data_IF_687376731920
#
_entry.id   IF_687376731920
#
_cell.length_a   1.000
_cell.length_b   1.000
_cell.length_c   1.000
_cell.angle_alpha   90.00
_cell.angle_beta   90.00
_cell.angle_gamma   90.00
#
_symmetry.space_group_name_H-M   'P 1'
#
loop_
_entity.id
_entity.type
_entity.pdbx_description
1 polymer ?
#
# COMPACT_ATOMS: atom_id res chain seq x y z
N UNK A 1 86.49 -8.66 33.09
CA UNK A 1 86.60 -9.90 33.43
C UNK A 1 85.24 -9.59 35.18
N UNK A 2 84.73 -10.69 34.80
CA UNK A 2 83.40 -10.90 35.93
C UNK A 2 82.46 -10.36 35.93
N UNK A 3 81.53 -11.61 35.48
CA UNK A 3 80.45 -12.22 35.28
C UNK A 3 79.18 -11.34 36.76
N UNK A 4 77.77 -11.19 36.40
CA UNK A 4 77.11 -10.72 37.26
C UNK A 4 76.35 -12.65 37.72
N UNK A 5 75.98 -12.04 38.79
CA UNK A 5 74.82 -13.06 39.51
C UNK A 5 74.08 -12.54 40.50
N UNK A 6 72.83 -12.82 40.03
CA UNK A 6 71.44 -12.42 41.07
C UNK A 6 70.90 -11.60 41.82
N UNK A 7 69.85 -11.46 42.30
CA UNK A 7 68.34 -11.98 42.29
C UNK A 7 67.60 -11.39 43.05
N UNK A 8 65.74 -11.55 42.33
CA UNK A 8 64.86 -11.26 43.38
C UNK A 8 64.04 -9.83 42.99
N UNK A 9 63.29 -9.92 42.38
CA UNK A 9 61.81 -9.31 42.78
C UNK A 9 60.94 -9.94 41.77
N UNK A 10 59.91 -11.42 41.93
CA UNK A 10 58.39 -11.09 42.46
C UNK A 10 58.02 -10.45 42.01
N UNK A 11 56.75 -11.07 41.00
CA UNK A 11 55.33 -10.56 41.12
C UNK A 11 54.66 -11.94 40.28
N UNK A 12 53.27 -12.58 41.05
CA UNK A 12 52.40 -13.24 40.79
C UNK A 12 51.50 -12.58 39.67
N UNK A 13 51.12 -12.71 38.78
CA UNK A 13 50.29 -13.92 38.47
C UNK A 13 48.39 -13.47 38.79
N UNK A 14 47.98 -12.46 37.86
CA UNK A 14 46.27 -12.75 37.91
C UNK A 14 46.03 -11.90 36.83
N UNK A 15 46.27 -12.11 35.70
CA UNK A 15 45.75 -11.79 34.35
C UNK A 15 43.34 -11.80 34.55
N UNK A 16 43.32 -10.53 34.53
CA UNK A 16 42.10 -9.84 34.63
C UNK A 16 41.20 -11.19 33.71
N UNK A 17 39.77 -11.80 34.21
CA UNK A 17 38.55 -11.92 33.64
C UNK A 17 38.22 -11.24 32.68
N UNK A 18 38.41 -11.46 31.03
CA UNK A 18 37.60 -11.07 30.49
C UNK A 18 35.78 -11.11 30.27
N UNK A 19 35.35 -10.15 31.58
CA UNK A 19 33.84 -9.83 30.74
C UNK A 19 33.38 -10.03 30.19
N UNK A 20 32.99 -10.85 28.75
CA UNK A 20 32.25 -10.18 26.81
C UNK A 20 30.97 -9.94 27.64
N UNK A 21 31.71 -8.63 27.38
CA UNK A 21 30.27 -7.52 26.81
C UNK A 21 29.61 -7.45 25.60
N UNK A 22 28.58 -8.60 26.02
CA UNK A 22 27.74 -9.03 24.56
C UNK A 22 26.72 -7.76 24.85
N UNK A 23 28.20 -6.81 23.15
CA UNK A 23 27.09 -5.42 23.47
C UNK A 23 25.86 -6.29 22.04
N UNK A 24 24.41 -5.66 22.69
CA UNK A 24 23.63 -5.79 22.20
C UNK A 24 23.41 -4.71 21.27
N UNK A 25 24.32 -4.64 20.07
CA UNK A 25 24.27 -3.55 19.29
C UNK A 25 22.38 -3.29 18.42
N UNK A 26 22.39 -2.57 19.31
CA UNK A 26 20.49 -2.42 18.75
C UNK A 26 20.49 -2.24 16.53
N UNK A 27 19.57 -2.60 16.69
CA UNK A 27 20.11 -2.95 14.96
C UNK A 27 19.67 -1.87 14.33
N UNK A 28 20.76 -1.51 14.20
CA UNK A 28 21.12 -0.22 13.75
C UNK A 28 19.80 0.19 11.94
N UNK A 29 19.82 1.26 11.79
CA UNK A 29 18.52 1.31 10.60
C UNK A 29 19.84 1.44 9.44
N UNK A 30 20.21 0.31 8.73
CA UNK A 30 21.24 0.10 7.69
C UNK A 30 20.39 0.32 6.48
N UNK A 31 20.71 1.24 6.02
CA UNK A 31 19.73 1.53 4.30
C UNK A 31 19.65 0.53 3.39
N UNK A 32 20.79 -0.07 3.65
CA UNK A 32 21.23 -1.00 2.45
C UNK A 32 20.48 -2.22 2.24
N UNK A 33 20.13 -2.68 0.85
CA UNK A 33 19.29 -4.02 0.86
C UNK A 33 20.27 -4.82 1.45
N UNK A 34 19.40 -5.91 1.94
CA UNK A 34 20.68 -7.29 2.30
C UNK A 34 20.74 -7.74 1.08
N UNK A 35 22.32 -8.86 1.26
CA UNK A 35 22.86 -9.37 -0.04
C UNK A 35 21.94 -10.56 -0.32
N UNK A 36 20.61 -11.07 -0.17
CA UNK A 36 19.78 -11.86 -0.27
C UNK A 36 18.45 -11.17 -1.36
N UNK A 37 18.86 -9.64 -1.31
CA UNK A 37 17.79 -9.02 -2.00
C UNK A 37 18.09 -9.74 -3.37
N UNK A 38 16.65 -9.26 -4.64
CA UNK A 38 16.83 -9.49 -5.44
C UNK A 38 17.66 -8.37 -6.47
N UNK A 39 18.13 -8.13 -7.61
CA UNK A 39 18.77 -7.05 -7.65
C UNK A 39 17.55 -5.68 -8.40
N UNK A 40 17.32 -4.90 -7.63
CA UNK A 40 16.14 -4.19 -7.69
C UNK A 40 16.78 -2.81 -8.83
N UNK A 41 17.89 -3.00 -9.32
CA UNK A 41 18.28 -2.01 -10.70
C UNK A 41 17.55 -2.43 -12.05
N UNK A 42 17.17 -4.10 -11.47
CA UNK A 42 16.39 -4.45 -12.95
C UNK A 42 14.97 -4.33 -12.91
N UNK A 43 14.44 -4.31 -14.10
CA UNK A 43 12.84 -4.11 -14.55
C UNK A 43 12.17 -5.55 -14.18
N UNK A 44 13.03 -6.28 -14.62
CA UNK A 44 12.09 -8.00 -14.06
C UNK A 44 11.96 -8.17 -12.72
N UNK A 45 13.01 -7.86 -11.97
CA UNK A 45 12.99 -7.95 -10.42
C UNK A 45 12.04 -7.44 -9.81
N UNK A 46 11.65 -5.86 -10.31
CA UNK A 46 10.95 -4.75 -9.92
C UNK A 46 9.43 -5.31 -10.27
N UNK A 47 9.35 -5.59 -11.67
CA UNK A 47 7.73 -6.48 -11.76
C UNK A 47 7.39 -7.60 -10.82
N UNK A 48 8.14 -8.30 -10.27
CA UNK A 48 8.03 -9.46 -9.26
C UNK A 48 7.75 -9.08 -8.27
N UNK A 49 8.56 -7.93 -7.88
CA UNK A 49 8.38 -7.52 -6.34
C UNK A 49 7.06 -6.89 -6.33
N UNK A 50 6.74 -5.77 -7.38
CA UNK A 50 5.75 -5.09 -7.51
C UNK A 50 4.57 -5.66 -7.37
N UNK A 51 4.63 -6.81 -8.36
CA UNK A 51 3.31 -8.23 -7.81
C UNK A 51 2.84 -8.72 -6.53
N UNK A 52 3.97 -9.12 -5.99
CA UNK A 52 3.94 -9.84 -5.00
C UNK A 52 3.40 -9.10 -4.09
N UNK A 53 4.02 -7.95 -4.35
CA UNK A 53 3.54 -6.60 -2.83
C UNK A 53 2.06 -6.49 -2.84
N UNK A 54 1.66 -6.16 -4.48
CA UNK A 54 0.54 -5.70 -4.48
C UNK A 54 -0.84 -7.04 -4.45
N UNK A 55 -0.44 -7.84 -5.06
CA UNK A 55 -1.46 -8.80 -5.33
C UNK A 55 -0.94 -10.72 -4.45
N UNK A 56 -1.30 -11.08 -6.31
CA UNK A 56 -0.31 -12.52 -5.95
C UNK A 56 0.22 -12.72 -7.48
N UNK A 57 1.04 -13.38 -7.11
CA UNK A 57 2.04 -14.15 -9.22
C UNK A 57 1.04 -14.74 -9.34
N UNK A 58 -0.12 -15.48 -8.59
CA UNK A 58 -0.94 -16.44 -9.01
C UNK A 58 -2.10 -15.96 -9.78
N UNK A 59 -2.97 -16.24 -10.61
CA UNK A 59 -4.46 -15.74 -10.93
C UNK A 59 -5.44 -16.55 -9.50
N UNK A 60 -5.79 -15.24 -8.55
CA UNK A 60 -6.68 -15.13 -7.42
C UNK A 60 -6.90 -13.91 -6.98
N UNK A 61 -8.01 -14.26 -6.13
CA UNK A 61 -8.69 -12.63 -5.16
C UNK A 61 -7.50 -12.17 -4.68
N UNK A 62 -7.09 -11.59 -4.09
CA UNK A 62 -6.50 -11.30 -3.07
C UNK A 62 -7.13 -9.55 -2.29
N UNK A 63 -8.08 -9.86 -1.56
CA UNK A 63 -8.49 -8.42 -0.57
C UNK A 63 -7.42 -8.13 0.64
N UNK A 64 -7.84 -6.33 0.12
CA UNK A 64 -7.25 -5.79 1.02
C UNK A 64 -8.27 -5.07 2.24
N UNK A 65 -7.79 -4.46 3.29
CA UNK A 65 -8.81 -3.49 3.78
C UNK A 65 -7.81 -2.67 4.53
N UNK A 66 -8.66 -1.43 4.59
CA UNK A 66 -8.31 0.00 4.93
C UNK A 66 -9.38 0.64 5.75
N UNK A 67 -8.83 1.47 6.30
CA UNK A 67 -9.92 2.55 6.86
C UNK A 67 -9.15 4.03 6.93
N UNK A 68 -9.91 5.51 7.07
CA UNK A 68 -8.64 6.37 7.28
C UNK A 68 -9.89 7.96 7.48
N UNK A 69 -9.42 8.57 7.14
CA UNK A 69 -10.29 10.32 7.33
C UNK A 69 -10.33 11.15 6.02
N UNK A 70 -11.27 11.72 5.25
CA UNK A 70 -11.19 12.45 4.46
C UNK A 70 -11.23 13.95 5.20
N UNK A 71 -10.13 14.45 4.30
CA UNK A 71 -9.85 16.03 4.78
C UNK A 71 -10.20 16.76 3.80
N UNK A 72 -11.19 17.96 3.87
CA UNK A 72 -11.13 18.95 3.15
C UNK A 72 -10.24 20.46 3.18
N UNK A 73 -9.57 20.77 2.56
CA UNK A 73 -8.84 21.64 2.16
C UNK A 73 -8.92 22.62 1.19
N UNK A 74 -9.53 23.87 1.13
CA UNK A 74 -9.78 25.27 1.01
C UNK A 74 -8.83 26.35 1.39
N UNK A 75 -8.39 26.91 0.31
CA UNK A 75 -7.43 27.96 0.39
C UNK A 75 -7.77 28.96 1.12
N UNK A 76 -6.68 29.24 1.94
CA UNK A 76 -6.78 30.43 3.22
C UNK A 76 -7.32 29.64 4.75
N UNK A 77 -8.23 28.41 4.90
CA UNK A 77 -8.24 27.59 5.78
C UNK A 77 -7.51 26.50 6.40
N UNK A 78 -7.23 25.88 7.35
CA UNK A 78 -6.54 24.79 8.10
C UNK A 78 -7.38 23.68 7.20
N UNK A 79 -6.72 22.75 7.04
CA UNK A 79 -7.68 21.32 6.62
C UNK A 79 -8.22 20.73 7.52
N UNK A 80 -9.94 20.40 7.48
CA UNK A 80 -10.96 20.16 7.89
C UNK A 80 -11.20 18.71 7.81
N UNK A 81 -11.09 17.62 8.93
CA UNK A 81 -11.47 16.35 8.94
C UNK A 81 -13.31 16.35 7.92
N UNK A 82 -13.61 15.70 7.85
CA UNK A 82 -14.76 15.62 6.44
C UNK A 82 -15.63 14.39 7.43
N UNK A 83 -15.05 13.32 6.91
CA UNK A 83 -15.70 11.93 7.24
C UNK A 83 -14.50 11.06 7.42
N UNK A 84 -14.97 9.99 8.35
CA UNK A 84 -14.38 8.40 8.04
C UNK A 84 -14.43 7.80 7.27
N UNK A 85 -13.81 7.04 6.42
CA UNK A 85 -14.21 5.62 5.90
C UNK A 85 -13.43 4.42 5.95
N UNK A 86 -13.78 3.35 5.86
CA UNK A 86 -13.64 1.99 5.68
C UNK A 86 -13.86 1.31 4.29
N UNK A 87 -13.12 0.44 3.84
CA UNK A 87 -13.31 0.05 2.16
C UNK A 87 -12.06 -1.05 2.61
N UNK A 88 -12.60 -1.70 1.11
CA UNK A 88 -11.97 -3.19 0.63
C UNK A 88 -11.55 -2.47 -0.64
N UNK A 89 -10.32 -3.00 -0.70
CA UNK A 89 -9.69 -3.25 -2.41
C UNK A 89 -9.42 -5.20 -2.75
N UNK A 90 -10.04 -5.43 -3.65
CA UNK A 90 -10.03 -6.95 -4.04
C UNK A 90 -9.34 -6.46 -5.46
N UNK A 91 -7.88 -7.03 -5.61
CA UNK A 91 -6.59 -7.26 -6.67
C UNK A 91 -6.76 -8.70 -7.35
N UNK A 92 -6.70 -8.83 -8.28
CA UNK A 92 -6.55 -9.67 -9.35
C UNK A 92 -5.57 -9.38 -10.25
N UNK A 93 -4.35 -10.12 -10.66
CA UNK A 93 -3.41 -10.29 -11.57
C UNK A 93 -3.37 -11.13 -12.24
N UNK A 94 -4.49 -10.49 -13.92
CA UNK A 94 -4.62 -11.61 -14.38
C UNK A 94 -3.11 -11.55 -15.59
N UNK A 95 -2.46 -12.71 -16.01
CA UNK A 95 -1.56 -12.95 -16.80
C UNK A 95 -1.74 -12.75 -18.36
N UNK A 96 -0.30 -11.93 -18.67
CA UNK A 96 -0.57 -11.43 -19.87
C UNK A 96 0.28 -12.22 -20.75
N UNK A 97 0.92 -11.99 -22.14
CA UNK A 97 1.82 -12.54 -22.76
C UNK A 97 3.30 -11.83 -22.59
N UNK A 98 3.97 -12.42 -22.57
CA UNK A 98 5.17 -11.34 -22.33
C UNK A 98 5.93 -11.40 -21.13
N UNK A 99 4.84 -11.97 -19.83
CA UNK A 99 5.37 -12.21 -18.76
C UNK A 99 4.53 -10.67 -18.13
N UNK A 100 4.01 -10.18 -18.62
CA UNK A 100 3.10 -8.73 -17.96
C UNK A 100 1.78 -9.86 -17.53
N UNK A 101 1.51 -8.32 -16.70
CA UNK A 101 -0.12 -9.08 -15.68
C UNK A 101 -1.15 -7.60 -16.16
N UNK A 102 -2.22 -7.56 -16.02
CA UNK A 102 -3.53 -6.92 -15.76
C UNK A 102 -3.90 -6.45 -14.50
N UNK A 103 -3.25 -5.66 -13.91
CA UNK A 103 -3.87 -5.98 -12.25
C UNK A 103 -5.77 -5.05 -12.64
N UNK A 104 -6.42 -6.16 -12.68
CA UNK A 104 -8.44 -5.56 -12.20
C UNK A 104 -8.56 -5.81 -10.82
N UNK A 105 -9.84 -5.31 -10.88
CA UNK A 105 -10.18 -5.03 -9.26
C UNK A 105 -11.33 -3.91 -9.29
N UNK A 106 -11.50 -4.55 -7.71
CA UNK A 106 -12.98 -3.94 -7.23
C UNK A 106 -12.54 -3.03 -5.81
N UNK A 107 -13.08 -2.10 -5.87
CA UNK A 107 -13.28 -0.92 -4.64
C UNK A 107 -13.98 -1.05 -4.29
N UNK A 108 -14.62 -1.14 -3.02
CA UNK A 108 -15.73 -0.75 -2.44
C UNK A 108 -15.71 0.06 -1.03
N UNK A 109 -16.05 1.45 -0.45
CA UNK A 109 -15.51 2.13 0.55
C UNK A 109 -16.99 2.75 1.14
N UNK A 110 -17.41 2.47 1.98
CA UNK A 110 -18.63 3.05 2.82
C UNK A 110 -17.93 4.22 3.93
N UNK A 111 -18.84 5.13 4.12
CA UNK A 111 -18.42 6.77 4.53
C UNK A 111 -19.18 6.71 6.33
N UNK A 112 -18.03 7.00 7.34
CA UNK A 112 -18.53 6.71 8.59
C UNK A 112 -18.25 8.62 8.95
N UNK A 113 -19.09 8.80 10.14
CA UNK A 113 -19.28 10.29 10.51
C UNK A 113 -18.16 10.33 11.79
N UNK A 114 -17.64 11.18 11.36
CA UNK A 114 -16.10 11.68 11.84
C UNK A 114 -15.64 11.95 13.08
N UNK A 115 -16.91 12.10 14.15
CA UNK A 115 -17.29 12.40 15.61
C UNK A 115 -17.17 10.54 15.99
N UNK A 116 -18.32 10.34 15.68
CA UNK A 116 -18.73 9.24 16.64
C UNK A 116 -17.96 7.92 15.71
N UNK A 117 -18.18 7.56 14.53
CA UNK A 117 -17.36 6.46 13.98
C UNK A 117 -18.75 5.65 13.07
N UNK A 118 -19.98 6.33 13.79
CA UNK A 118 -21.63 5.87 13.10
C UNK A 118 -21.44 5.55 11.23
N UNK A 119 -22.04 4.57 10.70
CA UNK A 119 -22.35 4.66 9.41
C UNK A 119 -23.40 6.11 9.13
N UNK A 120 -22.37 6.61 8.02
CA UNK A 120 -23.47 7.86 7.45
C UNK A 120 -23.69 7.62 6.22
N UNK A 121 -25.41 7.99 6.45
CA UNK A 121 -26.38 8.30 5.32
C UNK A 121 -26.45 9.67 4.93
N UNK A 122 -26.19 10.42 5.66
CA UNK A 122 -26.17 11.83 5.97
C UNK A 122 -25.35 12.89 6.07
N UNK A 123 -24.49 13.74 5.27
CA UNK A 123 -23.49 14.69 5.63
C UNK A 123 -24.02 16.02 5.39
N UNK A 124 -23.62 16.80 6.67
CA UNK A 124 -24.13 17.91 6.69
C UNK A 124 -22.88 18.55 6.31
N UNK A 125 -22.83 19.15 5.51
CA UNK A 125 -21.64 20.07 4.79
C UNK A 125 -21.13 20.82 5.18
N UNK A 126 -20.23 21.27 5.94
CA UNK A 126 -19.64 22.00 6.61
C UNK A 126 -19.50 23.95 6.09
N UNK A 127 -19.27 23.66 4.61
CA UNK A 127 -18.66 24.56 3.48
C UNK A 127 -20.21 24.98 3.58
N UNK A 128 -20.84 24.11 2.86
CA UNK A 128 -22.56 24.62 2.32
C UNK A 128 -23.55 24.77 3.09
N UNK A 129 -23.74 24.23 4.05
CA UNK A 129 -24.52 23.89 5.26
C UNK A 129 -25.56 23.10 4.67
N UNK A 130 -25.76 22.47 3.59
CA UNK A 130 -26.59 21.43 3.23
C UNK A 130 -26.84 20.22 3.70
N UNK A 131 -27.31 19.47 3.58
CA UNK A 131 -27.33 17.87 3.97
C UNK A 131 -27.59 17.05 2.66
N UNK A 132 -26.31 16.85 2.44
CA UNK A 132 -26.02 16.23 1.17
C UNK A 132 -26.32 14.55 1.53
N UNK A 133 -27.01 13.54 0.51
CA UNK A 133 -26.91 11.93 1.09
C UNK A 133 -25.86 11.16 0.29
N UNK A 134 -25.24 10.38 1.27
CA UNK A 134 -23.54 9.93 0.99
C UNK A 134 -23.84 8.42 0.04
N UNK A 135 -23.33 8.30 -0.63
CA UNK A 135 -23.32 7.33 -1.87
C UNK A 135 -21.86 6.81 -1.52
N UNK A 136 -21.95 5.12 -1.20
CA UNK A 136 -20.86 4.69 -0.98
C UNK A 136 -19.82 4.89 -2.55
N UNK A 137 -18.62 4.83 -2.32
CA UNK A 137 -17.51 4.74 -3.58
C UNK A 137 -17.38 3.37 -3.94
N UNK A 138 -17.90 3.01 -5.16
CA UNK A 138 -17.76 2.15 -6.05
C UNK A 138 -17.49 2.04 -7.04
N UNK A 139 -16.15 1.31 -7.36
CA UNK A 139 -15.25 0.64 -8.12
C UNK A 139 -15.06 -0.54 -8.97
N UNK A 140 -15.31 -0.79 -10.05
CA UNK A 140 -15.22 -2.13 -10.55
C UNK A 140 -14.45 -1.80 -11.90
N UNK A 141 -13.41 -3.20 -12.04
CA UNK A 141 -12.97 -3.18 -13.07
C UNK A 141 -12.77 -4.80 -13.68
N UNK A 142 -12.98 -5.01 -14.67
CA UNK A 142 -12.96 -6.49 -15.52
C UNK A 142 -11.85 -6.34 -16.77
N UNK A 143 -11.72 -7.72 -17.15
CA UNK A 143 -10.35 -7.69 -18.01
C UNK A 143 -10.56 -6.03 -19.22
N UNK A 144 -9.12 -5.32 -19.15
CA UNK A 144 -8.64 -4.72 -20.52
C UNK A 144 -9.78 -2.99 -19.45
N UNK A 145 -9.93 -2.98 -18.08
CA UNK A 145 -10.33 -1.87 -17.28
C UNK A 145 -9.05 -1.58 -16.50
N UNK A 146 -8.09 -2.43 -15.87
CA UNK A 146 -6.79 -2.13 -15.29
C UNK A 146 -5.84 -1.46 -15.27
N UNK A 147 -4.39 -1.75 -14.67
CA UNK A 147 -3.27 -1.34 -15.48
C UNK A 147 -2.91 -2.74 -15.54
N UNK A 148 -2.17 -2.33 -16.55
CA UNK A 148 -1.23 -3.26 -17.70
C UNK A 148 0.43 -2.84 -16.71
N UNK A 149 0.71 -4.02 -15.86
CA UNK A 149 2.08 -4.39 -15.54
C UNK A 149 3.37 -4.84 -16.52
N UNK A 150 4.41 -4.12 -16.72
CA UNK A 150 5.16 -4.71 -17.40
C UNK A 150 6.72 -4.51 -17.22
N UNK A 151 7.65 -4.96 -17.71
CA UNK A 151 9.11 -3.95 -18.05
C UNK A 151 9.57 -3.12 -18.28
N UNK A 152 8.12 -2.50 -18.87
CA UNK A 152 7.92 -1.25 -19.20
C UNK A 152 7.04 -0.14 -18.86
N UNK A 153 6.97 -0.94 -17.85
CA UNK A 153 5.91 0.19 -16.74
C UNK A 153 4.85 -0.14 -16.57
N UNK A 154 4.13 0.85 -15.44
CA UNK A 154 2.73 0.76 -15.10
C UNK A 154 1.69 1.53 -16.38
N UNK A 155 1.12 1.26 -16.98
CA UNK A 155 0.64 1.71 -17.89
C UNK A 155 -1.44 1.73 -17.94
N UNK A 156 -2.34 2.36 -18.39
CA UNK A 156 -4.10 2.38 -18.63
C UNK A 156 -4.26 1.73 -18.99
N UNK A 157 -4.21 0.15 -19.27
CA UNK A 157 -4.72 -1.29 -20.53
C UNK A 157 -5.37 -0.99 -21.41
N UNK A 158 -6.00 0.10 -21.36
CA UNK A 158 -6.87 0.83 -22.61
C UNK A 158 -6.49 1.32 -23.64
N UNK A 159 -5.02 2.42 -22.68
CA UNK A 159 -4.40 3.40 -23.32
C UNK A 159 -2.99 2.80 -23.80
N UNK A 160 -2.46 1.62 -23.37
CA UNK A 160 -1.36 0.92 -23.78
C UNK A 160 -0.80 1.56 -24.56
N UNK A 161 -1.12 1.88 -26.16
CA UNK A 161 -0.37 2.11 -27.25
C UNK A 161 -0.06 3.45 -27.01
N UNK A 162 -1.11 4.35 -26.44
CA UNK A 162 -0.90 5.58 -26.44
C UNK A 162 0.20 6.24 -25.49
N UNK A 163 0.06 5.55 -24.08
CA UNK A 163 1.03 5.58 -22.85
C UNK A 163 2.45 5.79 -23.46
N UNK A 164 3.13 6.38 -22.91
CA UNK A 164 4.92 5.92 -23.25
C UNK A 164 5.34 4.69 -22.41
N UNK A 165 6.59 4.13 -23.20
CA UNK A 165 7.15 3.25 -21.76
C UNK A 165 8.24 3.29 -21.62
N UNK A 166 8.44 3.29 -20.07
CA UNK A 166 9.11 3.68 -18.80
C UNK A 166 9.99 2.21 -18.36
N UNK A 167 11.35 1.57 -18.18
CA UNK A 167 11.80 0.52 -17.63
C UNK A 167 11.12 0.77 -16.04
N UNK A 168 10.50 -0.26 -15.64
CA UNK A 168 9.94 -0.39 -14.55
C UNK A 168 10.81 -0.58 -13.24
N UNK A 169 11.44 0.65 -12.77
CA UNK A 169 12.17 0.86 -11.58
C UNK A 169 11.76 1.87 -10.65
N UNK A 170 11.09 1.15 -9.41
CA UNK A 170 10.64 1.39 -8.57
C UNK A 170 11.93 1.82 -7.20
N UNK A 171 10.90 2.64 -6.09
CA UNK A 171 11.85 3.52 -5.43
C UNK A 171 11.45 2.64 -3.96
N UNK A 172 12.83 2.14 -3.40
CA UNK A 172 12.53 1.01 -2.25
C UNK A 172 13.43 1.53 -1.52
N UNK A 173 13.12 1.49 -0.15
CA UNK A 173 13.62 1.74 0.78
C UNK A 173 13.78 0.40 1.83
N UNK A 174 15.06 -0.40 2.50
CA UNK A 174 15.53 -1.29 3.42
C UNK A 174 15.41 -0.28 4.53
N UNK A 175 15.32 -0.88 5.78
CA UNK A 175 15.45 -0.06 6.73
C UNK A 175 14.68 -1.20 8.14
N UNK A 176 16.13 -1.34 8.46
CA UNK A 176 16.05 -2.72 9.76
C UNK A 176 15.77 -3.62 9.38
N UNK A 177 14.50 -4.24 9.90
CA UNK A 177 13.83 -5.92 9.38
C UNK A 177 12.64 -5.62 8.43
N UNK A 178 12.40 -4.55 7.83
CA UNK A 178 11.40 -4.14 6.61
C UNK A 178 11.95 -3.41 5.50
N UNK A 179 11.17 -3.68 4.58
CA UNK A 179 11.10 -3.44 3.08
C UNK A 179 9.94 -2.19 2.77
N UNK A 180 9.66 -1.56 2.12
CA UNK A 180 9.09 -0.12 1.71
C UNK A 180 9.00 -0.13 0.27
N UNK A 181 8.02 0.25 -0.19
CA UNK A 181 7.96 0.66 -1.28
C UNK A 181 6.94 1.42 -2.04
N UNK A 182 7.87 2.75 -2.36
CA UNK A 182 7.26 4.27 -2.36
C UNK A 182 6.22 3.85 -4.08
N UNK A 183 5.17 4.35 -3.96
CA UNK A 183 4.63 4.14 -5.26
C UNK A 183 3.67 5.26 -5.58
N UNK A 184 3.24 5.97 -6.49
CA UNK A 184 2.08 6.30 -6.97
C UNK A 184 1.27 6.47 -7.98
N UNK A 185 0.52 6.16 -8.05
CA UNK A 185 -0.56 6.42 -9.17
C UNK A 185 -0.42 6.55 -10.75
N UNK A 186 -0.16 6.19 -11.40
CA UNK A 186 -0.27 7.21 -12.57
C UNK A 186 -2.21 7.24 -13.28
N UNK A 187 -2.31 8.62 -13.41
CA UNK A 187 -3.91 8.49 -13.09
C UNK A 187 -3.73 8.72 -15.21
N UNK A 188 -4.62 8.23 -15.95
CA UNK A 188 -5.21 8.25 -17.11
C UNK A 188 -5.03 9.77 -17.67
N UNK A 189 -4.57 10.29 -18.32
CA UNK A 189 -4.88 11.50 -19.03
C UNK A 189 -6.32 12.25 -19.20
N UNK A 190 -6.36 13.36 -18.82
CA UNK A 190 -7.80 14.00 -19.18
C UNK A 190 -8.79 13.86 -17.62
N UNK A 191 -8.32 13.47 -16.69
CA UNK A 191 -8.64 13.49 -15.16
C UNK A 191 -8.76 14.81 -14.85
N UNK A 192 -10.17 15.63 -13.82
CA UNK A 192 -9.85 16.90 -13.25
C UNK A 192 -8.58 17.10 -12.53
N UNK A 193 -8.34 17.96 -12.22
CA UNK A 193 -6.85 18.50 -11.51
C UNK A 193 -7.72 18.74 -10.13
N UNK A 194 -7.42 18.83 -8.52
CA UNK A 194 -6.24 17.92 -8.36
C UNK A 194 -6.19 16.16 -8.39
N UNK A 195 -5.49 15.72 -9.05
CA UNK A 195 -5.28 13.91 -9.17
C UNK A 195 -3.85 13.73 -9.11
N UNK A 196 -3.62 13.11 -7.70
CA UNK A 196 -2.44 12.17 -7.24
C UNK A 196 -2.67 11.52 -5.93
N UNK A 197 -2.21 10.02 -6.06
CA UNK A 197 -2.07 9.30 -4.89
C UNK A 197 -0.71 8.82 -5.04
N UNK A 198 -0.61 8.92 -3.74
CA UNK A 198 0.87 8.53 -2.59
C UNK A 198 1.13 7.36 -1.97
N UNK A 199 1.46 6.40 -2.01
CA UNK A 199 1.06 5.35 -1.17
C UNK A 199 2.86 4.32 -1.02
N UNK A 200 2.94 4.09 0.35
CA UNK A 200 4.17 3.51 1.03
C UNK A 200 3.83 1.88 0.90
N UNK A 201 3.91 0.76 1.04
CA UNK A 201 3.72 -0.55 1.12
C UNK A 201 4.84 -0.70 1.62
N UNK A 202 4.67 -1.26 3.21
CA UNK A 202 5.80 -2.20 3.86
C UNK A 202 5.30 -3.13 4.17
N UNK A 203 6.55 -4.24 3.68
CA UNK A 203 6.96 -5.87 4.16
C UNK A 203 7.93 -5.77 4.93
N UNK A 204 8.22 -7.31 5.92
CA UNK A 204 8.95 -7.89 6.49
C UNK A 204 10.04 -8.23 5.55
N UNK A 205 11.18 -7.80 5.74
CA UNK A 205 12.36 -8.31 4.65
C UNK A 205 12.63 -9.93 5.11
N UNK A 206 12.18 -10.16 5.70
CA UNK A 206 11.75 -12.28 5.58
C UNK A 206 10.43 -12.47 4.96
N UNK A 207 9.72 -12.09 4.51
CA UNK A 207 8.14 -12.50 3.86
C UNK A 207 9.17 -12.09 2.50
N UNK A 208 9.40 -10.64 2.39
CA UNK A 208 9.83 -10.23 1.24
C UNK A 208 11.21 -11.15 0.27
N UNK A 209 11.66 -11.18 0.73
CA UNK A 209 13.04 -12.21 0.63
C UNK A 209 12.35 -13.70 0.32
N UNK A 210 11.27 -14.04 0.96
CA UNK A 210 11.28 -15.53 0.64
C UNK A 210 11.03 -15.75 -0.47
N UNK A 211 11.55 -16.13 -1.46
CA UNK A 211 11.01 -16.41 -3.37
C UNK A 211 10.00 -17.42 -2.87
N UNK A 212 10.08 -18.17 -2.38
CA UNK A 212 8.45 -19.26 -2.53
C UNK A 212 7.09 -18.58 -1.95
N UNK A 213 7.19 -17.48 -1.69
CA UNK A 213 5.88 -17.25 -1.38
C UNK A 213 5.22 -15.88 -2.58
N UNK A 214 4.39 -16.06 -2.73
CA UNK A 214 3.71 -15.48 -4.59
C UNK A 214 2.62 -14.13 -3.90
N UNK A 215 2.92 -14.29 -2.88
CA UNK A 215 2.00 -12.96 -2.28
C UNK A 215 2.70 -12.42 -0.83
N UNK A 216 3.37 -11.43 -0.76
CA UNK A 216 4.61 -11.25 0.53
C UNK A 216 2.89 -10.33 0.97
N UNK A 217 2.73 -10.54 2.78
CA UNK A 217 2.01 -10.08 3.74
C UNK A 217 2.30 -8.56 3.63
N UNK A 218 1.24 -7.62 3.60
CA UNK A 218 1.94 -6.06 3.21
C UNK A 218 0.62 -5.17 4.19
N UNK A 219 1.11 -4.31 5.13
CA UNK A 219 0.62 -3.46 5.32
C UNK A 219 1.03 -1.79 4.73
N UNK A 220 0.17 -0.91 4.65
CA UNK A 220 0.23 0.04 3.65
C UNK A 220 -0.30 1.69 4.46
N UNK A 221 0.31 2.95 4.00
CA UNK A 221 -0.27 3.89 4.44
C UNK A 221 0.07 4.33 3.13
N UNK A 222 -1.71 5.57 2.75
CA UNK A 222 -1.52 6.37 1.52
C UNK A 222 -2.42 7.50 1.95
N UNK A 223 -2.48 8.81 0.90
CA UNK A 223 -2.54 9.80 0.78
C UNK A 223 -2.98 9.93 -0.93
N UNK A 224 -4.53 10.65 -0.77
CA UNK A 224 -4.89 10.85 -2.41
C UNK A 224 -5.64 12.21 -2.12
N UNK A 225 -5.29 12.93 -3.11
CA UNK A 225 -5.78 14.09 -3.50
C UNK A 225 -6.55 13.92 -4.92
N UNK A 226 -8.18 14.46 -4.63
CA UNK A 226 -8.85 14.60 -5.81
C UNK A 226 -10.01 15.59 -5.48
N UNK A 227 -10.96 15.69 -6.63
CA UNK A 227 -12.20 16.93 -6.42
C UNK A 227 -13.19 16.68 -5.82
N UNK A 228 -13.41 17.39 -5.07
CA UNK A 228 -14.11 17.19 -4.08
C UNK A 228 -15.36 15.84 -4.27
N UNK A 229 -15.94 15.03 -3.50
CA UNK A 229 -17.07 13.83 -4.05
C UNK A 229 -18.15 14.60 -4.82
N UNK A 230 -18.50 13.76 -5.86
CA UNK A 230 -20.05 14.85 -6.58
C UNK A 230 -21.02 14.29 -5.39
N UNK A 231 -21.44 13.58 -4.48
CA UNK A 231 -22.53 13.89 -2.94
C UNK A 231 -22.04 14.97 -2.71
N UNK A 232 -21.16 15.59 -2.63
CA UNK A 232 -20.84 16.76 -1.79
C UNK A 232 -21.65 18.19 -1.87
N UNK A 233 -22.13 17.88 -3.59
CA UNK A 233 -22.29 19.57 -4.26
C UNK A 233 -21.51 20.52 -4.00
N UNK A 234 -20.36 19.89 -4.27
CA UNK A 234 -19.38 21.40 -3.80
C UNK A 234 -19.44 22.37 -5.22
N UNK A 235 -19.58 21.95 -6.37
CA UNK A 235 -19.84 22.63 -7.46
C UNK A 235 -17.90 23.10 -7.94
N UNK A 236 -18.06 24.60 -8.23
CA UNK A 236 -16.94 25.03 -8.77
C UNK A 236 -16.47 25.51 -7.51
N UNK A 237 -16.79 24.99 -6.01
CA UNK A 237 -16.34 25.53 -4.98
C UNK A 237 -14.53 25.67 -4.85
N UNK A 238 -13.90 26.32 -4.44
CA UNK A 238 -12.09 26.01 -4.41
C UNK A 238 -11.58 25.38 -3.17
N UNK A 239 -10.89 23.97 -3.67
CA UNK A 239 -10.55 23.73 -2.66
C UNK A 239 -10.52 22.19 -3.13
N UNK A 240 -10.59 21.12 -2.57
CA UNK A 240 -10.75 19.67 -3.11
C UNK A 240 -10.38 18.75 -1.41
N UNK A 241 -10.44 17.46 -1.41
CA UNK A 241 -10.47 16.51 -0.81
C UNK A 241 -8.86 15.56 -0.60
N UNK A 242 -8.62 15.16 0.62
CA UNK A 242 -7.30 14.61 0.85
C UNK A 242 -7.75 13.48 1.74
N UNK A 243 -8.05 11.95 0.64
CA UNK A 243 -7.90 10.95 1.93
C UNK A 243 -6.29 10.44 2.18
N UNK A 244 -6.70 10.44 3.46
CA UNK A 244 -5.73 9.76 4.49
C UNK A 244 -5.83 8.45 4.52
N UNK A 245 -5.51 7.37 4.62
CA UNK A 245 -5.85 6.28 4.81
C UNK A 245 -4.39 5.25 5.25
N UNK A 246 -4.88 3.78 6.09
CA UNK A 246 -3.97 3.04 6.29
C UNK A 246 -4.70 1.27 6.11
N UNK A 247 -4.15 0.38 5.91
CA UNK A 247 -4.43 -0.79 5.81
C UNK A 247 -3.72 -1.67 5.64
N UNK A 248 -4.12 -3.29 5.48
CA UNK A 248 -3.47 -4.40 5.31
C UNK A 248 -4.18 -4.96 3.88
N UNK A 249 -3.10 -5.97 3.87
CA UNK A 249 -3.28 -6.86 2.88
C UNK A 249 -3.85 -8.02 3.64
N UNK A 250 -5.22 -8.25 3.31
CA UNK A 250 -5.64 -9.94 3.88
C UNK A 250 -5.45 -11.11 3.58
N UNK A 251 -5.45 -12.52 4.35
CA UNK A 251 -5.42 -13.31 3.34
C UNK A 251 -6.69 -13.77 2.79
N UNK A 252 -7.83 -13.48 3.23
CA UNK A 252 -9.02 -13.72 2.93
C UNK A 252 -10.26 -12.66 3.30
N UNK A 253 -11.26 -12.95 2.55
CA UNK A 253 -12.36 -11.92 2.49
C UNK A 253 -12.66 -12.08 4.30
N UNK A 254 -12.61 -13.17 4.91
CA UNK A 254 -13.19 -13.49 6.15
C UNK A 254 -12.34 -13.20 7.05
N UNK A 255 -10.97 -12.03 7.21
CA UNK A 255 -10.46 -11.43 7.82
C UNK A 255 -10.69 -9.91 7.66
N UNK A 256 -12.15 -9.92 7.01
CA UNK A 256 -12.44 -8.46 6.83
C UNK A 256 -13.29 -8.51 8.22
N UNK A 257 -13.73 -6.48 8.69
CA UNK A 257 -14.60 -6.47 10.17
C UNK A 257 -15.66 -6.86 9.80
N UNK A 258 -16.40 -7.18 11.01
CA UNK A 258 -17.44 -8.20 10.48
C UNK A 258 -18.98 -7.33 10.19
N UNK A 259 -19.11 -6.37 10.40
CA UNK A 259 -19.96 -5.30 10.31
C UNK A 259 -20.17 -5.26 9.02
N UNK A 260 -18.75 -4.42 8.65
CA UNK A 260 -18.46 -4.45 7.10
C UNK A 260 -18.54 -5.11 5.99
N UNK A 261 -18.12 -6.52 6.22
CA UNK A 261 -17.95 -7.57 5.60
C UNK A 261 -19.90 -8.16 5.37
N UNK A 262 -20.42 -8.21 6.76
CA UNK A 262 -22.04 -8.49 6.41
C UNK A 262 -22.72 -7.72 5.63
N UNK A 263 -22.42 -6.16 5.80
CA UNK A 263 -22.90 -4.82 4.89
C UNK A 263 -22.51 -5.20 2.98
N UNK A 264 -21.34 -5.68 3.35
CA UNK A 264 -20.50 -5.71 1.52
C UNK A 264 -21.65 -7.25 1.35
N UNK A 265 -21.54 -7.67 1.67
CA UNK A 265 -22.47 -9.15 1.23
C UNK A 265 -23.80 -9.21 0.86
N UNK A 266 -24.57 -7.99 1.59
CA UNK A 266 -25.72 -7.70 1.76
C UNK A 266 -26.51 -6.85 0.62
N UNK A 267 -25.47 -6.17 0.33
CA UNK A 267 -25.19 -4.82 -0.75
C UNK A 267 -24.61 -4.99 -1.94
N UNK A 268 -23.61 -5.55 -1.67
CA UNK A 268 -23.06 -5.54 -2.89
C UNK A 268 -22.00 -6.63 -3.19
N UNK A 269 -22.65 -8.03 -2.99
CA UNK A 269 -22.18 -9.13 -3.11
C UNK A 269 -21.21 -9.23 -4.34
N UNK A 270 -21.40 -8.34 -5.65
CA UNK A 270 -20.90 -8.41 -6.78
C UNK A 270 -18.90 -7.97 -6.66
N UNK A 271 -19.09 -7.22 -5.87
CA UNK A 271 -18.04 -6.66 -5.38
C UNK A 271 -16.93 -7.68 -4.47
N UNK A 272 -16.94 -8.97 -4.18
CA UNK A 272 -16.27 -9.73 -3.17
C UNK A 272 -15.88 -10.55 -4.05
N UNK A 273 -16.01 -10.48 -4.90
CA UNK A 273 -14.70 -11.28 -6.09
C UNK A 273 -14.73 -10.53 -7.22
N UNK A 274 -13.44 -10.99 -7.86
CA UNK A 274 -12.91 -10.38 -9.23
C UNK A 274 -13.12 -11.47 -10.40
N UNK A 275 -13.03 -12.70 -9.58
CA UNK A 275 -12.36 -13.87 -10.54
C UNK A 275 -13.87 -13.87 -11.49
N UNK A 276 -13.51 -14.04 -12.99
CA UNK A 276 -14.29 -14.04 -14.22
C UNK A 276 -15.37 -15.25 -13.95
N UNK A 277 -14.46 -16.66 -13.21
CA UNK A 277 -15.61 -17.61 -13.43
C UNK A 277 -17.07 -17.73 -12.39
N UNK A 278 -16.32 -16.48 -11.10
CA UNK A 278 -17.87 -16.83 -10.34
C UNK A 278 -18.86 -15.28 -10.50
N UNK A 279 -18.19 -14.33 -11.17
CA UNK A 279 -19.24 -13.03 -11.81
C UNK A 279 -20.22 -13.60 -12.68
N UNK A 280 -20.36 -14.69 -13.15
CA UNK A 280 -21.43 -15.43 -14.20
C UNK A 280 -22.23 -15.71 -13.62
N UNK A 281 -22.65 -15.94 -12.26
CA UNK A 281 -23.61 -16.78 -11.62
C UNK A 281 -24.61 -15.71 -10.53
N UNK A 282 -24.71 -14.56 -10.64
CA UNK A 282 -25.63 -13.68 -9.95
C UNK A 282 -26.22 -12.28 -11.26
#
# INVERSE_FOLDING_TARGET
MHTPVTRRSFTAGLGLLALGTTSDALPGVAGSPPARAPDLTLPENNLRALVRMTASLGERDVPWWYDGTILGVVPGEHPRPLVKFQGMELYWMRHLPDGAYELIGNTLTFFHDVETGAPLSEFKNPYTGAINQVVPAVQGGGAGRGFNYSVKGIRFTRMLEQLPEEPLILDWTFARDMVWLHNWTRYPPGMSPPRWQQQTMFASQKDFLNTRLDSVPVVFGSTVHMPWLKWMDMGDRPGHIVWHAGGAKLRSIDELPADYRKRAEQEYPAMLTVNPARGATA
#
